data_IF_378725873410
#
_entry.id   IF_378725873410
#
_cell.length_a   1.000
_cell.length_b   1.000
_cell.length_c   1.000
_cell.angle_alpha   90.00
_cell.angle_beta   90.00
_cell.angle_gamma   90.00
#
_symmetry.space_group_name_H-M   'P 1'
#
loop_
_entity.id
_entity.type
_entity.pdbx_description
1 polymer ?
#
# COMPACT_ATOMS: atom_id res chain seq x y z
N UNK A 1 12.01 18.01 -10.95
CA UNK A 1 12.19 16.93 -9.93
C UNK A 1 13.37 17.08 -9.09
N UNK A 2 13.32 17.93 -8.27
CA UNK A 2 14.33 18.97 -7.76
C UNK A 2 14.34 18.34 -6.48
N UNK A 3 14.04 17.85 -5.51
CA UNK A 3 14.01 17.38 -4.30
C UNK A 3 14.46 16.37 -4.25
N UNK A 4 15.09 15.31 -4.96
CA UNK A 4 15.72 14.10 -5.20
C UNK A 4 17.04 14.39 -5.76
N UNK A 5 18.37 14.47 -4.83
CA UNK A 5 19.46 14.34 -5.02
C UNK A 5 19.91 12.86 -5.06
N UNK A 6 20.86 12.48 -6.75
CA UNK A 6 21.09 10.84 -6.89
C UNK A 6 22.51 11.12 -6.23
N UNK A 7 22.65 9.74 -5.40
CA UNK A 7 24.10 9.63 -4.84
C UNK A 7 24.75 8.90 -6.09
N UNK A 8 26.15 8.77 -5.97
CA UNK A 8 27.22 8.00 -6.59
C UNK A 8 27.13 6.67 -6.40
N UNK A 9 26.69 5.31 -7.07
CA UNK A 9 26.54 4.84 -7.03
C UNK A 9 28.12 3.94 -5.84
N UNK A 10 29.89 4.25 -5.99
CA UNK A 10 30.79 4.01 -5.82
C UNK A 10 30.58 5.00 -3.89
N UNK A 11 29.47 5.86 -3.37
CA UNK A 11 29.94 6.34 -2.13
C UNK A 11 29.72 5.21 -1.59
N UNK A 12 30.58 6.04 0.18
CA UNK A 12 30.85 5.28 1.29
C UNK A 12 28.86 4.90 2.07
N UNK A 13 28.25 6.40 1.49
CA UNK A 13 26.93 6.15 2.18
C UNK A 13 26.18 5.34 1.16
N UNK A 14 26.28 5.18 -0.14
CA UNK A 14 25.22 3.89 -1.18
C UNK A 14 25.86 2.28 -0.45
N UNK A 15 26.98 2.18 -0.38
CA UNK A 15 27.54 1.04 0.20
C UNK A 15 26.37 0.75 1.60
N UNK A 16 27.00 1.82 2.35
CA UNK A 16 25.92 1.39 3.73
C UNK A 16 24.63 1.06 3.52
N UNK A 17 24.21 2.23 2.66
CA UNK A 17 22.38 2.00 2.61
C UNK A 17 22.22 0.65 1.75
N UNK A 18 23.03 0.08 0.91
CA UNK A 18 22.51 -1.12 0.21
C UNK A 18 23.11 -2.33 1.23
N UNK A 19 23.99 -2.52 2.26
CA UNK A 19 24.26 -3.14 3.01
C UNK A 19 22.76 -3.31 4.09
N UNK A 20 21.99 -2.03 4.60
CA UNK A 20 21.30 -2.03 4.94
C UNK A 20 19.79 -2.65 4.90
N UNK A 21 19.78 -2.67 3.41
CA UNK A 21 18.42 -2.56 2.21
C UNK A 21 19.02 -4.56 2.18
N UNK A 22 19.89 -4.67 1.95
CA UNK A 22 19.95 -6.17 1.93
C UNK A 22 19.99 -7.18 3.12
N UNK A 23 20.34 -6.32 4.73
CA UNK A 23 19.84 -7.24 5.68
C UNK A 23 18.08 -7.29 5.70
N UNK A 24 17.89 -6.31 5.40
CA UNK A 24 16.16 -5.88 5.59
C UNK A 24 15.58 -7.13 4.91
N UNK A 25 15.85 -7.22 3.43
CA UNK A 25 15.79 -8.17 2.35
C UNK A 25 15.46 -9.39 3.02
N UNK A 26 16.48 -9.70 3.53
CA UNK A 26 17.10 -11.14 4.07
C UNK A 26 16.27 -11.46 5.36
N UNK A 27 16.35 -10.18 5.67
CA UNK A 27 15.46 -10.58 7.13
C UNK A 27 13.53 -10.79 6.98
N UNK A 28 13.67 -10.17 5.72
CA UNK A 28 12.15 -10.25 5.68
C UNK A 28 11.28 -9.19 5.88
N UNK A 29 11.54 -7.89 6.40
CA UNK A 29 11.36 -6.41 6.63
C UNK A 29 10.00 -6.41 5.40
N UNK A 30 8.92 -6.05 6.15
CA UNK A 30 8.17 -5.18 5.19
C UNK A 30 7.72 -3.71 5.43
N UNK A 31 8.12 -3.43 6.65
CA UNK A 31 8.27 -1.64 7.16
C UNK A 31 9.42 -0.76 5.76
N UNK A 32 8.77 -0.08 5.61
CA UNK A 32 9.72 1.41 4.47
C UNK A 32 10.15 0.24 3.18
N UNK A 33 9.76 -1.06 3.20
CA UNK A 33 10.01 -1.56 1.58
C UNK A 33 8.53 -1.89 0.67
N UNK A 34 8.40 -1.47 -0.43
CA UNK A 34 7.91 -1.67 -1.57
C UNK A 34 8.37 -2.08 -2.70
N UNK A 35 7.49 -3.11 -3.72
CA UNK A 35 8.32 -3.20 -5.20
C UNK A 35 7.10 -2.54 -6.11
N UNK A 36 7.32 -1.59 -6.91
CA UNK A 36 7.03 -1.15 -8.11
C UNK A 36 7.38 -1.18 -9.31
N UNK A 37 6.70 -1.20 -10.16
CA UNK A 37 7.07 -1.85 -11.40
C UNK A 37 8.11 -0.37 -12.14
N UNK A 38 9.42 -0.71 -12.44
CA UNK A 38 10.22 0.21 -12.71
C UNK A 38 10.36 0.90 -14.27
N UNK A 39 8.94 0.46 -15.10
CA UNK A 39 8.69 0.97 -16.44
C UNK A 39 7.42 1.02 -16.80
N UNK A 40 7.31 2.13 -17.04
CA UNK A 40 5.75 2.11 -17.46
C UNK A 40 5.42 1.38 -19.04
N UNK A 41 4.32 0.32 -18.07
CA UNK A 41 4.33 -0.39 -20.13
C UNK A 41 2.83 0.14 -19.91
N UNK A 42 2.31 -0.32 -20.66
CA UNK A 42 0.69 -0.61 -20.94
C UNK A 42 0.17 -1.84 -20.46
N UNK A 43 -0.19 -1.46 -19.43
CA UNK A 43 -0.62 -2.24 -18.45
C UNK A 43 -1.77 -3.17 -18.98
N UNK A 44 -2.73 -2.70 -19.97
CA UNK A 44 -3.82 -3.33 -21.12
C UNK A 44 -2.75 -4.80 -22.10
N UNK A 45 -1.86 -4.65 -22.00
CA UNK A 45 -1.16 -5.63 -22.26
C UNK A 45 0.06 -6.91 -21.12
N UNK A 46 -0.46 -6.62 -20.45
CA UNK A 46 0.42 -7.52 -19.06
C UNK A 46 -0.96 -8.30 -18.52
N UNK A 47 -0.87 -9.64 -18.98
CA UNK A 47 -1.20 -10.81 -18.66
C UNK A 47 -0.64 -11.29 -17.32
N UNK A 48 0.35 -11.47 -16.98
CA UNK A 48 0.97 -11.98 -15.75
C UNK A 48 2.29 -11.57 -15.64
N UNK A 49 3.10 -11.76 -14.57
CA UNK A 49 4.49 -11.60 -13.79
C UNK A 49 4.65 -12.69 -14.09
N UNK A 50 6.65 -12.90 -14.14
CA UNK A 50 7.23 -13.77 -13.82
C UNK A 50 8.38 -13.41 -12.65
N UNK A 51 8.66 -13.96 -11.84
CA UNK A 51 9.71 -14.00 -10.99
C UNK A 51 10.36 -15.02 -10.89
N UNK A 52 11.66 -15.06 -11.13
CA UNK A 52 13.10 -16.42 -11.15
C UNK A 52 13.81 -15.77 -10.51
N UNK A 53 14.88 -16.87 -9.93
CA UNK A 53 15.98 -17.01 -9.01
C UNK A 53 16.69 -18.32 -9.78
N UNK A 54 17.59 -18.39 -10.12
CA UNK A 54 18.70 -19.47 -11.10
C UNK A 54 18.13 -20.18 -12.07
N UNK A 55 17.42 -21.30 -11.67
CA UNK A 55 16.33 -21.99 -12.67
C UNK A 55 15.12 -22.43 -12.58
N UNK A 56 14.56 -21.59 -11.06
CA UNK A 56 13.34 -21.46 -10.64
C UNK A 56 12.30 -20.02 -10.98
N UNK A 57 11.61 -20.50 -12.01
CA UNK A 57 10.47 -19.49 -11.96
C UNK A 57 9.20 -19.96 -11.75
N UNK A 58 8.23 -18.40 -11.25
CA UNK A 58 7.28 -18.86 -10.71
C UNK A 58 6.27 -17.62 -11.17
N UNK A 59 5.35 -18.50 -11.51
CA UNK A 59 4.17 -17.09 -12.02
C UNK A 59 3.74 -16.21 -10.79
N UNK A 60 3.13 -14.82 -11.41
CA UNK A 60 2.22 -13.80 -10.19
C UNK A 60 1.48 -13.18 -10.82
N UNK A 61 -0.14 -13.77 -10.81
CA UNK A 61 -0.93 -12.54 -11.16
C UNK A 61 -0.60 -11.12 -11.24
N UNK A 62 0.06 -10.58 -9.34
CA UNK A 62 1.07 -9.09 -9.51
C UNK A 62 2.15 -9.06 -8.39
N UNK A 63 2.51 -8.37 -8.77
CA UNK A 63 4.29 -8.44 -8.14
C UNK A 63 3.80 -7.42 -6.55
N UNK A 64 3.85 -8.60 -5.55
CA UNK A 64 3.50 -7.83 -4.48
C UNK A 64 5.09 -8.64 -3.82
N UNK A 65 5.43 -7.58 -2.49
CA UNK A 65 6.67 -7.85 -2.03
C UNK A 65 6.47 -9.11 -0.84
N UNK A 66 5.21 -9.76 -0.55
CA UNK A 66 4.83 -10.53 -0.08
C UNK A 66 5.08 -11.67 -0.84
N UNK A 67 4.67 -12.04 -1.96
CA UNK A 67 4.70 -12.65 -3.55
C UNK A 67 6.35 -12.63 -3.51
N UNK A 68 7.41 -12.08 -3.73
CA UNK A 68 8.45 -12.10 -3.69
C UNK A 68 9.19 -12.66 -2.73
N UNK A 69 8.96 -12.39 -1.28
CA UNK A 69 9.41 -13.17 0.10
C UNK A 69 8.88 -14.62 -0.11
N UNK A 70 7.89 -14.83 -0.32
CA UNK A 70 7.58 -16.32 -0.46
C UNK A 70 8.40 -16.91 -1.31
N UNK A 71 8.43 -16.42 -2.96
CA UNK A 71 9.35 -17.25 -3.49
C UNK A 71 11.03 -16.83 -3.05
N UNK A 72 11.71 -16.07 -2.61
CA UNK A 72 12.85 -16.21 -1.68
C UNK A 72 12.78 -17.44 -0.96
N UNK A 73 12.01 -17.46 -0.03
CA UNK A 73 11.79 -18.62 0.98
C UNK A 73 11.89 -20.05 0.60
N UNK A 74 11.25 -20.12 -0.43
CA UNK A 74 10.86 -21.35 -0.88
C UNK A 74 11.80 -22.00 -2.15
N UNK A 75 12.74 -21.21 -2.92
CA UNK A 75 13.56 -21.16 -3.79
C UNK A 75 14.71 -20.11 -3.89
N UNK A 76 15.28 -19.35 -3.40
CA UNK A 76 16.20 -18.81 -3.05
C UNK A 76 17.52 -19.24 -2.43
N UNK A 77 18.40 -19.35 -2.70
CA UNK A 77 19.59 -20.19 -1.47
C UNK A 77 20.67 -19.14 -2.32
N UNK A 78 20.74 -17.84 -2.13
CA UNK A 78 22.33 -17.20 -2.11
C UNK A 78 22.45 -16.22 -1.28
N UNK A 79 23.60 -14.95 -1.65
CA UNK A 79 23.57 -13.90 -0.76
C UNK A 79 23.46 -13.05 -1.17
N UNK A 80 22.52 -12.55 -2.66
CA UNK A 80 22.41 -11.38 -2.70
C UNK A 80 20.79 -11.83 -3.77
N UNK A 81 20.10 -11.97 -2.82
CA UNK A 81 18.35 -11.83 -3.35
C UNK A 81 18.11 -10.52 -4.29
N UNK A 82 18.88 -9.68 -4.14
CA UNK A 82 18.53 -8.38 -4.54
C UNK A 82 18.76 -7.98 -6.75
N UNK A 83 20.06 -9.18 -6.54
CA UNK A 83 20.74 -9.04 -7.74
C UNK A 83 20.40 -10.18 -8.47
N UNK A 84 20.62 -11.50 -7.85
CA UNK A 84 20.12 -12.40 -8.45
C UNK A 84 18.64 -13.12 -8.86
N UNK A 85 17.55 -12.32 -7.86
CA UNK A 85 16.12 -12.50 -8.51
C UNK A 85 15.80 -11.49 -9.60
N UNK A 86 15.16 -12.14 -10.48
CA UNK A 86 14.45 -11.32 -11.72
C UNK A 86 13.01 -11.51 -11.95
N UNK A 87 12.07 -10.26 -12.33
CA UNK A 87 11.26 -10.27 -12.55
C UNK A 87 11.06 -9.56 -13.80
N UNK A 88 9.55 -10.10 -14.91
CA UNK A 88 9.36 -9.64 -16.07
C UNK A 88 8.19 -10.06 -16.04
N UNK A 89 7.74 -8.63 -16.74
CA UNK A 89 5.75 -8.66 -17.46
C UNK A 89 5.58 -9.86 -18.38
N UNK A 90 4.63 -10.37 -18.27
CA UNK A 90 4.35 -11.41 -19.31
C UNK A 90 2.77 -10.69 -20.31
N UNK A 91 2.82 -10.97 -21.41
CA UNK A 91 1.80 -10.39 -22.49
C UNK A 91 1.02 -11.71 -22.78
N UNK A 92 -0.35 -11.57 -23.08
CA UNK A 92 -1.23 -12.92 -23.62
C UNK A 92 -1.28 -13.23 -24.22
N UNK A 93 0.32 -12.87 -25.07
CA UNK A 93 0.51 -13.06 -26.40
C UNK A 93 1.68 -14.62 -25.76
N UNK A 94 1.93 -13.99 -24.86
CA UNK A 94 2.66 -15.59 -23.71
C UNK A 94 4.25 -15.17 -23.96
N UNK A 95 4.26 -13.56 -24.47
CA UNK A 95 6.07 -12.99 -24.69
C UNK A 95 6.09 -12.23 -23.38
N UNK A 96 7.31 -11.35 -22.94
CA UNK A 96 7.70 -10.34 -22.35
C UNK A 96 7.36 -9.67 -22.61
N UNK A 97 6.75 -8.59 -21.86
CA UNK A 97 6.09 -7.38 -22.28
C UNK A 97 7.18 -6.25 -21.27
N UNK A 98 8.41 -6.47 -21.74
CA UNK A 98 9.95 -5.67 -21.54
C UNK A 98 10.62 -6.31 -20.86
N UNK A 99 11.14 -5.42 -20.46
CA UNK A 99 13.12 -5.91 -19.93
C UNK A 99 12.48 -7.01 -18.77
N UNK A 100 13.09 -7.78 -18.48
CA UNK A 100 13.68 -8.69 -17.32
C UNK A 100 14.70 -7.73 -16.47
N UNK A 101 14.03 -7.53 -15.19
CA UNK A 101 14.86 -6.69 -13.92
C UNK A 101 15.05 -7.69 -12.99
N UNK A 102 16.00 -7.05 -12.47
CA UNK A 102 16.98 -7.75 -10.99
C UNK A 102 15.23 -6.95 -9.80
N UNK A 103 15.53 -7.86 -8.78
CA UNK A 103 14.53 -7.31 -7.68
C UNK A 103 14.90 -6.09 -7.29
N UNK A 104 16.41 -5.89 -6.83
CA UNK A 104 17.06 -4.30 -7.15
C UNK A 104 16.00 -2.90 -7.22
N UNK A 105 15.89 -3.44 -9.02
CA UNK A 105 15.04 -2.20 -9.68
C UNK A 105 13.40 -2.23 -9.38
N UNK A 106 13.02 -3.28 -8.91
CA UNK A 106 11.86 -3.56 -8.52
C UNK A 106 11.75 -3.05 -6.93
N UNK A 107 12.60 -2.80 -6.62
CA UNK A 107 12.25 -1.86 -4.67
C UNK A 107 12.43 -0.54 -4.57
N UNK A 108 11.35 0.10 -3.77
CA UNK A 108 11.33 0.97 -3.72
C UNK A 108 11.18 1.05 -1.84
N UNK A 109 12.49 1.59 -1.29
CA UNK A 109 12.89 1.80 -0.34
C UNK A 109 12.78 3.17 0.57
N UNK A 110 12.82 3.27 1.63
CA UNK A 110 12.80 4.46 2.07
C UNK A 110 13.41 4.00 3.21
N UNK A 111 14.85 4.65 4.09
CA UNK A 111 16.05 4.75 4.62
C UNK A 111 16.25 5.86 5.65
N UNK A 112 16.32 6.25 6.61
CA UNK A 112 16.50 7.05 7.35
C UNK A 112 18.17 6.51 7.78
N UNK A 113 19.18 7.54 7.46
CA UNK A 113 20.45 7.26 7.97
C UNK A 113 21.07 8.46 8.56
N UNK A 114 21.81 8.89 9.05
CA UNK A 114 22.61 9.77 9.67
C UNK A 114 22.13 11.54 9.64
N UNK A 115 20.56 11.18 10.06
CA UNK A 115 19.39 12.02 10.17
C UNK A 115 18.95 12.94 8.90
N UNK A 116 19.21 11.95 7.54
CA UNK A 116 18.74 12.02 6.38
C UNK A 116 17.79 11.13 5.97
N UNK A 117 16.99 11.47 5.12
CA UNK A 117 16.19 10.39 4.67
C UNK A 117 16.56 10.15 3.22
N UNK A 118 16.66 8.58 2.82
CA UNK A 118 17.22 8.66 1.36
C UNK A 118 16.07 7.38 0.94
N UNK A 119 15.92 7.27 -0.39
CA UNK A 119 15.24 6.62 -0.53
C UNK A 119 15.64 5.82 -2.02
N UNK A 120 15.48 4.29 -2.18
CA UNK A 120 15.30 3.68 -3.40
C UNK A 120 14.89 3.80 -4.43
N UNK A 121 14.76 4.08 -5.88
CA UNK A 121 13.52 4.06 -6.39
C UNK A 121 14.37 3.55 -8.05
N UNK A 122 13.93 2.39 -8.71
CA UNK A 122 14.44 1.90 -10.33
C UNK A 122 16.44 1.64 -9.94
N UNK A 123 16.63 1.00 -8.82
CA UNK A 123 18.16 0.83 -8.54
C UNK A 123 18.97 1.78 -8.24
N UNK A 124 18.36 2.95 -7.61
CA UNK A 124 19.26 4.12 -7.57
C UNK A 124 18.42 4.64 -6.29
N UNK A 125 19.92 5.05 -5.49
CA UNK A 125 19.94 5.77 -4.57
C UNK A 125 19.70 7.24 -4.49
N UNK A 126 18.40 7.81 -3.86
CA UNK A 126 18.47 9.68 -3.72
C UNK A 126 18.61 10.07 -2.26
N UNK A 127 18.60 11.09 -2.20
CA UNK A 127 19.08 11.68 -0.66
C UNK A 127 18.00 12.84 -0.81
N UNK A 128 16.82 12.76 -0.04
CA UNK A 128 15.41 13.56 -0.18
C UNK A 128 15.85 14.88 0.82
N UNK A 129 15.55 15.93 -0.19
CA UNK A 129 15.78 17.24 0.50
C UNK A 129 14.95 17.65 1.97
N UNK A 130 15.41 17.95 2.94
CA UNK A 130 14.73 18.05 4.51
C UNK A 130 13.45 19.44 4.25
N UNK A 131 13.49 19.98 3.32
CA UNK A 131 12.49 21.30 3.42
C UNK A 131 11.80 20.49 2.37
N UNK A 132 11.67 19.86 1.47
CA UNK A 132 10.57 19.11 0.96
C UNK A 132 10.04 17.86 2.07
N UNK A 133 11.09 17.32 2.82
CA UNK A 133 10.12 16.36 3.76
C UNK A 133 9.25 16.99 4.63
N UNK A 134 9.91 18.42 5.03
CA UNK A 134 8.86 19.45 5.64
C UNK A 134 7.77 19.78 5.27
N UNK A 135 8.12 19.94 4.43
CA UNK A 135 6.72 20.38 3.36
C UNK A 135 5.67 19.54 3.14
N UNK A 136 5.90 18.38 2.57
CA UNK A 136 5.32 17.11 2.93
C UNK A 136 4.30 16.85 4.25
N UNK A 137 5.29 16.81 4.91
CA UNK A 137 4.48 16.73 6.70
C UNK A 137 3.35 17.82 6.65
N UNK A 138 3.90 19.23 6.59
CA UNK A 138 3.33 19.88 6.91
C UNK A 138 1.49 20.11 5.78
N UNK A 139 1.68 19.48 4.57
CA UNK A 139 0.61 19.51 3.80
C UNK A 139 0.01 18.35 4.28
N UNK A 140 0.18 17.16 4.76
CA UNK A 140 -0.68 16.03 5.56
C UNK A 140 -1.13 16.45 6.82
N UNK A 141 -0.57 17.18 7.41
CA UNK A 141 -1.03 17.80 8.62
C UNK A 141 -2.34 18.53 8.50
N UNK A 142 -2.82 19.03 7.00
CA UNK A 142 -3.76 19.89 6.89
C UNK A 142 -4.84 19.34 6.29
N UNK A 143 -4.22 17.65 6.19
CA UNK A 143 -5.81 17.07 5.90
C UNK A 143 -6.53 17.20 7.20
N UNK A 144 -7.62 17.19 7.07
CA UNK A 144 -8.55 17.13 8.45
C UNK A 144 -8.46 15.15 9.21
N UNK A 145 -8.10 15.54 10.73
CA UNK A 145 -8.21 14.84 11.44
C UNK A 145 -9.32 14.13 12.19
N UNK A 146 -9.97 12.88 11.87
CA UNK A 146 -11.46 12.67 12.28
C UNK A 146 -11.27 11.36 13.03
N UNK A 147 -10.06 11.23 13.59
CA UNK A 147 -10.09 10.25 14.29
C UNK A 147 -10.02 10.46 15.94
N UNK A 148 -10.47 11.57 16.86
CA UNK A 148 -11.50 11.52 17.80
C UNK A 148 -12.99 11.57 17.52
N UNK A 149 -13.23 12.30 16.13
CA UNK A 149 -14.89 12.17 15.88
C UNK A 149 -15.41 10.58 15.40
N UNK A 150 -14.71 9.68 14.84
CA UNK A 150 -14.43 8.29 14.48
C UNK A 150 -14.38 7.72 15.48
N UNK A 151 -13.76 7.70 16.42
CA UNK A 151 -12.79 6.66 18.13
C UNK A 151 -13.07 5.77 17.68
N UNK A 152 -12.49 5.08 16.75
CA UNK A 152 -12.49 3.96 16.17
C UNK A 152 -12.15 2.80 17.13
N UNK A 153 -12.59 1.50 16.96
CA UNK A 153 -12.69 0.56 18.49
C UNK A 153 -11.39 -0.19 17.66
N UNK A 154 -10.51 -0.55 18.93
CA UNK A 154 -9.29 -0.81 18.93
C UNK A 154 -9.01 -2.49 17.79
N UNK A 155 -8.40 -2.63 17.06
CA UNK A 155 -8.06 -3.39 15.73
C UNK A 155 -7.16 -4.38 16.91
N UNK A 156 -7.52 -5.38 17.03
CA UNK A 156 -6.35 -6.92 17.54
C UNK A 156 -5.79 -7.10 16.44
N UNK A 157 -4.45 -7.61 17.05
CA UNK A 157 -3.23 -7.94 15.59
C UNK A 157 -3.82 -9.57 15.27
N UNK A 158 -4.43 -9.76 15.34
CA UNK A 158 -4.90 -11.03 15.27
C UNK A 158 -5.98 -11.36 14.53
N UNK A 159 -7.19 -10.58 14.74
CA UNK A 159 -7.98 -10.40 13.58
C UNK A 159 -7.68 -9.62 12.24
N UNK A 160 -8.21 -10.50 11.43
CA UNK A 160 -8.21 -10.11 9.93
C UNK A 160 -8.77 -8.35 9.14
N UNK A 161 -8.32 -7.97 8.37
CA UNK A 161 -9.45 -6.90 8.21
C UNK A 161 -10.61 -6.37 7.57
N UNK A 162 -11.28 -7.85 7.08
CA UNK A 162 -12.35 -8.05 6.81
C UNK A 162 -13.32 -8.72 8.14
N UNK A 163 -12.55 -8.69 9.39
CA UNK A 163 -13.33 -9.67 10.54
C UNK A 163 -13.86 -8.13 11.55
N UNK A 164 -12.45 -7.25 11.48
CA UNK A 164 -12.69 -6.14 12.14
C UNK A 164 -13.64 -5.29 10.82
N UNK A 165 -13.71 -4.84 9.75
CA UNK A 165 -14.79 -4.10 9.15
C UNK A 165 -15.94 -4.72 9.48
N UNK A 166 -16.54 -6.14 9.71
CA UNK A 166 -17.86 -6.65 10.21
C UNK A 166 -18.16 -6.36 11.06
N UNK A 167 -16.93 -6.83 12.27
CA UNK A 167 -17.16 -5.79 13.73
C UNK A 167 -17.75 -4.39 13.93
N UNK A 168 -17.18 -3.61 12.93
CA UNK A 168 -17.14 -2.18 13.11
C UNK A 168 -19.14 -2.02 12.34
N UNK A 169 -19.05 -2.24 11.09
CA UNK A 169 -19.86 -2.14 10.24
C UNK A 169 -21.16 -2.17 11.12
N UNK A 170 -20.97 -3.59 12.02
CA UNK A 170 -22.28 -4.02 12.72
C UNK A 170 -22.67 -3.16 14.19
N UNK A 171 -21.52 -3.03 14.90
CA UNK A 171 -21.41 -2.24 16.16
C UNK A 171 -22.39 -0.48 15.51
N UNK A 172 -21.59 0.12 14.74
CA UNK A 172 -21.90 1.60 14.16
C UNK A 172 -23.07 1.41 13.10
N UNK A 173 -23.58 0.73 12.97
CA UNK A 173 -24.66 0.28 11.97
C UNK A 173 -24.23 0.96 10.67
N UNK A 174 -22.88 0.73 10.27
CA UNK A 174 -22.69 1.24 8.58
C UNK A 174 -23.12 0.20 7.86
N UNK A 175 -22.91 0.46 6.65
CA UNK A 175 -22.71 -0.60 5.38
C UNK A 175 -21.56 -0.75 5.35
N UNK A 176 -21.72 -2.65 5.41
CA UNK A 176 -20.01 -2.74 5.06
C UNK A 176 -20.09 -3.66 3.31
N UNK A 177 -19.12 -3.02 2.80
CA UNK A 177 -18.68 -2.98 1.78
C UNK A 177 -17.42 -3.43 0.77
N UNK A 178 -16.30 -4.10 2.32
CA UNK A 178 -15.51 -5.17 1.90
C UNK A 178 -15.43 -5.76 1.37
N UNK A 179 -14.86 -6.07 -0.20
CA UNK A 179 -14.58 -6.70 -1.18
C UNK A 179 -16.11 -6.77 -1.82
N UNK A 180 -17.12 -6.23 -1.84
CA UNK A 180 -18.52 -5.76 -2.84
C UNK A 180 -17.93 -4.85 -3.59
N UNK A 181 -17.01 -5.31 -4.96
CA UNK A 181 -16.43 -4.68 -6.01
C UNK A 181 -17.79 -4.25 -6.53
N UNK A 182 -17.60 -2.84 -7.20
CA UNK A 182 -18.11 -2.38 -8.69
C UNK A 182 -17.54 -3.25 -10.08
N UNK A 183 -18.65 -3.21 -10.96
CA UNK A 183 -17.63 -3.86 -12.28
C UNK A 183 -17.91 -2.70 -13.57
N UNK A 184 -16.47 -3.10 -14.06
CA UNK A 184 -16.84 -1.86 -14.90
C UNK A 184 -16.56 -2.68 -16.21
N UNK A 185 -17.43 -2.50 -16.79
CA UNK A 185 -17.70 -3.53 -17.63
C UNK A 185 -17.90 -5.37 -17.69
N UNK A 186 -16.43 -5.36 -17.33
CA UNK A 186 -16.34 -7.17 -17.25
C UNK A 186 -15.71 -8.26 -16.27
N UNK A 187 -16.47 -9.01 -16.04
CA UNK A 187 -15.82 -9.83 -14.88
C UNK A 187 -14.20 -9.27 -14.33
N UNK A 188 -13.42 -9.02 -14.51
CA UNK A 188 -11.82 -8.88 -14.50
C UNK A 188 -11.69 -7.57 -13.89
N UNK A 189 -12.63 -6.49 -14.87
CA UNK A 189 -12.51 -4.74 -14.39
C UNK A 189 -13.02 -4.53 -13.12
N UNK A 190 -12.64 -4.75 -11.67
CA UNK A 190 -13.63 -4.56 -10.80
C UNK A 190 -12.72 -3.76 -9.60
N UNK A 191 -13.39 -2.60 -9.27
CA UNK A 191 -13.36 -2.14 -8.62
C UNK A 191 -13.61 -1.75 -6.87
N UNK A 192 -12.89 -1.51 -5.78
CA UNK A 192 -13.52 -1.61 -4.37
C UNK A 192 -14.01 -0.30 -4.14
N UNK A 193 -15.29 -0.14 -3.94
CA UNK A 193 -16.20 0.91 -3.68
C UNK A 193 -15.12 1.80 -2.23
N UNK A 194 -15.06 1.02 -0.74
CA UNK A 194 -14.56 1.45 0.36
C UNK A 194 -15.24 0.40 1.07
N UNK A 195 -14.39 0.12 2.69
CA UNK A 195 -14.86 -0.67 3.45
C UNK A 195 -16.25 -0.70 3.86
N UNK A 196 -16.20 0.27 4.13
CA UNK A 196 -17.18 0.73 5.05
C UNK A 196 -17.29 2.12 4.86
N UNK A 197 -19.19 2.23 4.82
CA UNK A 197 -19.56 3.55 4.44
C UNK A 197 -20.98 3.90 5.50
N UNK A 198 -20.53 5.32 6.46
CA UNK A 198 -21.42 5.97 7.19
C UNK A 198 -22.48 6.66 6.63
N UNK A 199 -23.27 6.95 7.69
CA UNK A 199 -24.65 7.31 6.95
C UNK A 199 -24.42 9.07 6.78
N UNK A 200 -23.52 9.64 7.59
CA UNK A 200 -23.03 11.12 6.41
C UNK A 200 -22.23 10.72 5.52
N UNK A 201 -22.37 9.79 4.68
CA UNK A 201 -21.80 9.53 3.74
C UNK A 201 -20.44 9.99 3.42
N UNK A 202 -19.60 9.21 4.80
CA UNK A 202 -18.21 8.84 4.78
C UNK A 202 -17.87 7.62 3.80
N UNK A 203 -16.98 7.58 2.93
CA UNK A 203 -16.25 6.34 2.49
C UNK A 203 -15.40 6.18 3.09
N UNK A 204 -14.82 4.64 3.66
CA UNK A 204 -13.95 5.08 4.81
C UNK A 204 -13.44 3.65 3.96
N UNK A 205 -12.40 3.84 3.77
CA UNK A 205 -11.18 2.99 3.21
C UNK A 205 -10.19 2.60 4.77
N UNK A 206 -9.78 1.01 4.74
CA UNK A 206 -9.44 0.83 6.08
C UNK A 206 -8.54 -0.04 5.76
N UNK A 207 -6.82 0.17 6.27
CA UNK A 207 -6.08 -0.40 6.67
C UNK A 207 -5.27 -0.62 8.02
N UNK A 208 -4.26 -1.58 7.75
CA UNK A 208 -3.05 -1.41 8.83
C UNK A 208 -1.72 -1.20 8.08
N UNK A 209 -1.23 0.22 9.03
CA UNK A 209 -0.18 0.41 8.45
C UNK A 209 1.03 -0.72 8.54
N UNK A 210 0.97 -1.88 8.03
CA UNK A 210 1.87 -2.86 7.52
C UNK A 210 3.13 -2.48 6.97
N UNK A 211 2.94 -2.00 5.52
CA UNK A 211 3.86 -1.87 4.29
C UNK A 211 3.59 -0.32 3.82
N UNK A 212 4.62 0.64 2.84
CA UNK A 212 4.21 1.47 2.55
C UNK A 212 3.30 1.30 0.67
N UNK A 213 3.87 -0.20 0.24
CA UNK A 213 2.91 -1.00 -0.47
C UNK A 213 1.27 -0.89 -0.30
N UNK A 214 1.25 -1.05 0.90
CA UNK A 214 0.04 -1.47 1.13
C UNK A 214 -1.14 -0.42 0.99
N UNK A 215 -0.15 0.55 1.52
CA UNK A 215 -1.03 1.69 2.08
C UNK A 215 -1.09 2.80 0.88
N UNK A 216 0.04 2.42 -0.43
CA UNK A 216 -0.59 3.23 -1.66
C UNK A 216 -1.62 2.28 -2.08
N UNK A 217 -1.61 1.30 -1.89
CA UNK A 217 -3.23 0.44 -2.88
C UNK A 217 -4.40 1.16 -2.11
N UNK A 218 -4.71 1.22 -0.73
CA UNK A 218 -5.73 2.21 -0.35
C UNK A 218 -6.13 3.72 -0.53
N UNK A 219 -4.93 4.41 -0.60
CA UNK A 219 -5.07 5.61 -0.98
C UNK A 219 -5.50 5.94 -2.45
N UNK A 220 -4.77 4.88 -3.50
CA UNK A 220 -5.46 4.69 -4.95
C UNK A 220 -7.34 4.28 -5.11
N UNK A 221 -7.32 3.11 -3.86
CA UNK A 221 -8.49 2.65 -4.28
C UNK A 221 -9.58 4.08 -3.39
N UNK A 222 -9.12 4.98 -2.49
CA UNK A 222 -10.15 6.29 -2.20
C UNK A 222 -10.02 7.05 -3.30
N UNK A 223 -8.95 7.35 -4.12
CA UNK A 223 -8.97 8.24 -5.55
C UNK A 223 -9.93 7.75 -6.35
N UNK A 224 -9.54 6.64 -6.86
CA UNK A 224 -10.15 5.95 -7.81
C UNK A 224 -11.72 5.85 -7.70
N UNK A 225 -12.37 5.39 -6.65
CA UNK A 225 -13.54 5.59 -5.90
C UNK A 225 -14.43 7.02 -6.22
N UNK A 226 -13.56 8.11 -5.75
CA UNK A 226 -13.71 9.55 -5.94
C UNK A 226 -14.32 9.83 -7.45
N UNK A 227 -13.25 9.67 -8.33
CA UNK A 227 -13.00 9.66 -9.81
C UNK A 227 -14.39 8.75 -10.02
N UNK A 228 -14.75 7.83 -9.72
CA UNK A 228 -16.13 6.88 -10.48
C UNK A 228 -17.06 7.93 -9.94
N UNK A 229 -17.07 8.19 -8.53
CA UNK A 229 -18.63 8.82 -8.29
C UNK A 229 -18.31 10.05 -8.74
N UNK A 230 -17.85 10.69 -9.47
CA UNK A 230 -17.94 12.06 -10.49
C UNK A 230 -18.17 11.92 -11.82
N UNK A 231 -17.74 10.29 -12.01
CA UNK A 231 -17.95 10.48 -13.50
C UNK A 231 -18.84 9.39 -14.37
N UNK A 232 -19.25 8.28 -13.08
CA UNK A 232 -20.17 7.53 -13.40
C UNK A 232 -21.39 7.68 -12.89
N UNK A 233 -22.68 7.82 -13.23
CA UNK A 233 -23.90 7.66 -12.59
C UNK A 233 -24.58 6.67 -12.08
N UNK A 234 -23.75 5.42 -12.54
CA UNK A 234 -24.20 4.20 -12.22
C UNK A 234 -23.21 3.17 -11.35
N UNK A 235 -22.22 4.35 -11.19
CA UNK A 235 -21.67 3.72 -9.60
C UNK A 235 -22.31 4.75 -8.66
N UNK A 236 -22.42 5.87 -8.62
CA UNK A 236 -22.93 6.77 -7.80
C UNK A 236 -24.06 6.35 -7.42
N UNK A 237 -25.30 5.51 -8.26
CA UNK A 237 -26.58 5.16 -8.20
C UNK A 237 -26.70 3.98 -7.31
N UNK A 238 -25.64 3.23 -7.47
CA UNK A 238 -24.83 2.15 -6.29
C UNK A 238 -25.14 2.49 -5.56
N UNK A 239 -23.95 3.39 -5.07
CA UNK A 239 -23.39 3.86 -3.35
C UNK A 239 -25.49 4.07 -2.81
N UNK A 240 -25.68 5.15 -3.29
CA UNK A 240 -26.76 5.64 -2.62
C UNK A 240 -27.80 4.45 -2.58
N UNK A 241 -28.03 3.43 -3.33
CA UNK A 241 -29.10 1.94 -3.65
C UNK A 241 -28.58 1.48 -1.67
N UNK A 242 -27.24 0.72 -1.92
CA UNK A 242 -27.06 0.41 -0.83
C UNK A 242 -27.23 1.10 0.47
N UNK A 243 -27.02 2.13 0.31
CA UNK A 243 -27.26 3.03 1.68
C UNK A 243 -28.78 3.11 1.98
N UNK A 244 -29.53 3.58 0.71
CA UNK A 244 -30.84 3.45 0.93
C UNK A 244 -31.51 2.02 1.18
N UNK A 245 -31.01 1.17 0.52
CA UNK A 245 -31.96 -0.29 1.15
C UNK A 245 -31.07 -0.96 2.42
N UNK A 246 -29.90 -0.32 3.18
CA UNK A 246 -29.78 -0.65 4.27
C UNK A 246 -30.54 0.08 5.54
N UNK A 247 -30.40 1.36 5.33
CA UNK A 247 -30.99 2.15 6.39
C UNK A 247 -32.30 2.50 6.35
N UNK A 248 -33.15 1.83 5.07
CA UNK A 248 -34.34 1.86 4.92
C UNK A 248 -35.16 3.37 4.61
N UNK A 249 -34.53 4.34 4.40
CA UNK A 249 -34.66 5.41 4.27
C UNK A 249 -33.97 5.91 3.01
N UNK A 250 -34.33 7.27 2.72
CA UNK A 250 -33.60 8.62 1.52
C UNK A 250 -32.54 8.78 1.43
N UNK A 251 -31.23 8.46 1.14
CA UNK A 251 -30.09 9.22 1.53
C UNK A 251 -29.86 10.33 0.48
N UNK A 252 -29.71 11.74 0.67
CA UNK A 252 -29.78 12.80 0.38
C UNK A 252 -27.71 12.66 0.16
N UNK A 253 -27.60 13.74 -0.99
CA UNK A 253 -26.36 13.58 -1.62
C UNK A 253 -26.07 14.75 -1.02
N UNK A 254 -24.93 14.83 0.18
CA UNK A 254 -24.17 16.35 0.93
C UNK A 254 -23.86 17.56 -0.31
N UNK A 255 -24.01 18.24 0.19
CA UNK A 255 -23.17 19.03 -0.30
C UNK A 255 -21.89 19.15 -1.09
N UNK A 256 -21.45 19.23 -1.81
CA UNK A 256 -19.97 18.89 -1.94
C UNK A 256 -19.51 17.45 -2.72
N UNK A 257 -20.52 16.18 -1.88
CA UNK A 257 -20.35 14.57 -2.05
C UNK A 257 -19.64 14.05 -1.14
N UNK A 258 -19.33 12.86 -1.15
CA UNK A 258 -18.98 12.06 0.11
C UNK A 258 -18.12 12.38 0.01
N UNK A 259 -17.12 11.83 1.59
CA UNK A 259 -15.98 12.04 1.71
C UNK A 259 -15.13 10.98 2.25
N UNK A 260 -13.69 11.07 1.52
CA UNK A 260 -13.01 9.87 1.49
C UNK A 260 -12.66 10.08 2.74
N UNK A 261 -12.29 8.94 3.41
CA UNK A 261 -11.58 8.68 4.66
C UNK A 261 -10.56 7.88 4.97
N UNK A 262 -9.07 7.69 4.40
CA UNK A 262 -8.29 6.72 4.91
C UNK A 262 -8.47 6.48 6.31
N UNK A 263 -8.91 5.42 6.67
CA UNK A 263 -8.78 4.91 8.44
C UNK A 263 -7.98 3.57 8.42
N UNK A 264 -6.68 4.28 8.90
CA UNK A 264 -5.38 3.75 9.28
C UNK A 264 -4.74 2.84 10.92
N UNK A 265 -5.12 1.67 10.61
CA UNK A 265 -4.75 1.17 11.89
C UNK A 265 -3.22 1.05 12.46
N UNK A 266 -2.65 1.72 13.10
CA UNK A 266 -1.33 1.41 13.70
C UNK A 266 -0.84 1.22 15.29
N UNK A 267 -0.04 1.19 15.94
CA UNK A 267 0.73 0.44 16.91
C UNK A 267 1.41 1.91 17.49
N UNK A 268 1.73 2.99 16.97
CA UNK A 268 1.99 4.18 17.60
C UNK A 268 1.35 5.30 17.99
N UNK A 269 1.62 5.86 19.06
CA UNK A 269 0.68 6.95 19.33
C UNK A 269 1.06 8.63 18.39
N UNK A 270 0.22 9.92 18.44
CA UNK A 270 0.17 10.14 17.36
C UNK A 270 -0.60 10.82 16.10
N UNK A 271 -0.11 11.85 15.30
CA UNK A 271 -0.67 11.98 13.99
C UNK A 271 -0.35 11.28 13.19
N UNK A 272 -1.41 10.86 12.03
CA UNK A 272 -0.93 9.79 10.99
C UNK A 272 0.17 10.22 10.24
N UNK A 273 0.45 11.61 10.25
CA UNK A 273 1.41 12.90 9.54
C UNK A 273 2.51 12.41 10.34
N UNK A 274 3.01 11.70 11.55
CA UNK A 274 4.29 11.68 12.15
C UNK A 274 4.74 10.35 12.27
N UNK A 275 3.76 9.20 11.79
CA UNK A 275 3.81 7.92 11.76
C UNK A 275 3.73 6.94 10.70
N UNK A 276 3.33 7.88 9.56
CA UNK A 276 3.27 7.07 8.03
C UNK A 276 4.48 7.38 7.55
N UNK A 277 5.22 6.16 7.30
CA UNK A 277 6.40 6.30 6.36
C UNK A 277 6.58 7.52 4.76
N UNK A 278 7.48 7.62 5.06
CA UNK A 278 7.89 9.44 3.88
C UNK A 278 6.98 8.93 2.67
N UNK A 279 7.08 7.49 2.16
CA UNK A 279 6.71 7.43 1.10
C UNK A 279 5.08 7.27 0.59
N UNK A 280 4.52 6.63 1.79
CA UNK A 280 3.14 6.67 2.32
C UNK A 280 2.61 7.96 2.35
N UNK A 281 3.56 8.93 2.82
CA UNK A 281 2.84 10.32 2.76
C UNK A 281 2.55 11.39 1.33
N UNK A 282 4.09 10.69 0.57
CA UNK A 282 3.81 11.01 -0.83
C UNK A 282 2.19 10.57 -1.97
N UNK A 283 2.45 9.29 -1.55
CA UNK A 283 1.40 8.39 -1.99
C UNK A 283 -0.24 9.57 -1.74
N UNK A 284 -0.33 9.29 -0.16
CA UNK A 284 -1.44 10.28 0.53
C UNK A 284 -1.87 11.28 -0.25
N UNK A 285 -0.76 12.25 -0.26
CA UNK A 285 -0.97 13.60 -0.11
C UNK A 285 -1.19 13.80 -1.68
N UNK A 286 -0.84 12.82 -3.17
CA UNK A 286 -0.90 12.96 -4.50
C UNK A 286 -2.29 12.41 -4.91
N UNK A 287 -2.96 11.19 -4.20
CA UNK A 287 -4.37 10.73 -4.02
C UNK A 287 -5.34 11.68 -3.29
N UNK A 288 -5.11 12.27 -2.00
CA UNK A 288 -5.82 13.24 -1.95
C UNK A 288 -5.93 14.47 -2.34
N UNK A 289 -5.26 15.08 -2.97
CA UNK A 289 -5.11 16.24 -3.96
C UNK A 289 -5.89 15.69 -5.18
N UNK A 290 -6.16 14.62 -5.66
CA UNK A 290 -6.83 13.93 -6.87
C UNK A 290 -8.31 14.21 -6.23
N UNK A 291 -8.80 13.65 -4.90
CA UNK A 291 -10.00 13.32 -4.61
C UNK A 291 -10.56 15.29 -4.54
N UNK A 292 -9.32 15.96 -3.90
CA UNK A 292 -9.64 17.30 -3.18
C UNK A 292 -10.49 17.79 -4.60
N UNK A 293 -9.29 18.14 -6.06
CA UNK A 293 -9.66 18.48 -7.52
C UNK A 293 -11.05 18.06 -7.74
N UNK A 294 -11.65 17.01 -7.36
CA UNK A 294 -12.73 16.78 -7.77
C UNK A 294 -13.68 17.26 -7.15
N UNK A 295 -13.52 18.35 -6.29
CA UNK A 295 -14.38 19.21 -5.26
C UNK A 295 -15.16 17.91 -4.17
N UNK A 296 -14.59 16.88 -3.60
CA UNK A 296 -14.45 15.92 -2.99
C UNK A 296 -13.88 16.40 -1.24
N UNK A 297 -14.23 15.79 -0.10
CA UNK A 297 -13.38 15.78 0.53
C UNK A 297 -13.02 14.67 0.86
N UNK A 298 -11.72 14.90 1.66
CA UNK A 298 -10.86 13.96 2.36
C UNK A 298 -10.52 14.08 3.72
N UNK A 299 -10.09 13.18 4.65
CA UNK A 299 -10.19 12.81 5.76
C UNK A 299 -9.04 11.65 6.52
N UNK A 300 -8.47 11.90 7.60
CA UNK A 300 -7.48 10.86 7.92
C UNK A 300 -8.19 10.66 9.46
N UNK A 301 -8.05 9.17 9.24
CA UNK A 301 -8.42 8.89 10.64
C UNK A 301 -7.42 7.51 11.52
N UNK A 302 -6.91 7.55 12.45
CA UNK A 302 -6.09 6.60 13.48
C UNK A 302 -7.27 5.37 13.52
N UNK A 303 -6.83 4.19 13.76
CA UNK A 303 -7.24 3.10 14.21
C UNK A 303 -6.37 2.74 14.96
N UNK A 304 -6.27 2.55 16.47
CA UNK A 304 -5.76 2.33 17.62
C UNK A 304 -5.08 0.89 17.84
N UNK A 305 -4.36 0.73 17.98
CA UNK A 305 -3.62 -1.03 17.79
C UNK A 305 -3.05 -1.16 18.89
N UNK A 306 -2.64 -2.15 19.40
CA UNK A 306 -2.07 -2.97 21.04
C UNK A 306 -0.61 -2.24 20.78
N UNK A 307 0.12 -1.21 21.40
CA UNK A 307 1.48 -0.88 21.75
C UNK A 307 2.46 -1.77 20.86
N UNK A 308 3.05 -1.82 19.82
CA UNK A 308 4.60 -2.68 19.47
C UNK A 308 3.70 -4.23 18.69
N UNK A 309 2.37 -4.07 18.58
CA UNK A 309 2.06 -5.25 17.87
C UNK A 309 2.21 -5.05 16.68
N UNK A 310 2.86 -4.31 15.74
CA UNK A 310 3.16 -4.27 14.37
C UNK A 310 5.03 -4.85 14.47
N UNK A 311 5.18 -4.86 15.68
CA UNK A 311 6.75 -5.51 15.53
C UNK A 311 6.82 -6.68 15.27
N UNK A 312 7.20 -7.54 14.28
CA UNK A 312 7.95 -9.15 14.52
C UNK A 312 8.74 -9.71 15.48
N UNK A 313 7.97 -10.59 16.11
CA UNK A 313 9.19 -11.54 16.64
C UNK A 313 10.34 -12.16 15.96
N UNK A 314 11.20 -11.86 15.93
CA UNK A 314 12.56 -12.64 15.51
C UNK A 314 12.17 -13.99 15.20
N UNK A 315 12.26 -14.42 13.47
CA UNK A 315 11.92 -16.20 13.03
C UNK A 315 12.72 -17.15 13.95
N UNK A 316 12.15 -18.07 15.35
CA UNK A 316 13.88 -18.87 15.37
C UNK A 316 13.71 -19.76 14.59
N UNK A 317 15.59 -19.97 14.32
CA UNK A 317 16.22 -20.61 13.12
C UNK A 317 15.50 -21.87 13.00
N UNK A 318 14.71 -22.25 11.66
CA UNK A 318 14.56 -23.41 11.28
C UNK A 318 15.41 -24.58 11.69
N UNK A 319 15.25 -25.34 12.60
CA UNK A 319 16.13 -26.97 12.76
C UNK A 319 16.11 -27.45 11.45
N UNK A 320 17.37 -27.78 10.72
CA UNK A 320 17.42 -28.60 9.30
C UNK A 320 16.99 -29.89 9.86
N UNK A 321 16.44 -30.41 9.72
CA UNK A 321 16.11 -32.20 9.25
C UNK A 321 16.89 -32.74 9.19
N UNK A 322 17.70 -33.31 10.05
CA UNK A 322 18.89 -34.36 9.55
C UNK A 322 18.63 -35.28 8.18
N UNK A 323 19.16 -35.60 7.51
CA UNK A 323 18.97 -36.27 6.00
C UNK A 323 18.74 -37.61 7.06
N UNK A 324 17.99 -38.44 6.78
CA UNK A 324 18.79 -40.58 6.95
C UNK A 324 19.66 -40.81 6.51
N UNK A 325 20.98 -41.44 7.17
CA UNK A 325 21.93 -42.60 7.30
C UNK A 325 21.57 -43.05 5.87
N UNK A 326 22.87 -43.29 4.88
CA UNK A 326 22.45 -44.12 4.03
C UNK A 326 22.38 -44.97 3.28
#
# INVERSE_FOLDING_TARGET
MDYFQPLSAGSEVVSTLDEILLEWVKGRREEKISLAMPQIIDDEQVNHFEISARRKVLELDEVTLSGAYRFLDEYYEGEDPLGDTKIVPIADSGQASGKKRTLRDWVVCELEHSEKTYVLSLGDWYEVNRDYVTSVNDAIRKIPDMTDEFNFEEWDPKEKEGDYNDRVAKKRKWVLLDKDNYYIGGPSQKIEICDLLSKDMHLICVKQQSSSATLSHLFSQGSVSAELYRGEQDYKDRIYRDASEYWQEVIEEPAGGPVIVYAIANDRAGSLADTLFFFSKISLLFNARTVQRLGLGVALARIPMPEGSLRRKKRKPRKRSASPPS
#
